data_IF_822368738676
#
_entry.id   IF_822368738676
#
_cell.length_a   1.000
_cell.length_b   1.000
_cell.length_c   1.000
_cell.angle_alpha   90.00
_cell.angle_beta   90.00
_cell.angle_gamma   90.00
#
_symmetry.space_group_name_H-M   'P 1'
#
loop_
_entity.id
_entity.type
_entity.pdbx_description
1 polymer ?
#
# COMPACT_ATOMS: atom_id res chain seq x y z
N UNK A 1 25.43 11.09 -1.60
CA UNK A 1 25.51 9.73 -3.28
C UNK A 1 25.01 8.31 -3.13
N UNK A 2 25.50 7.56 -2.55
CA UNK A 2 24.86 6.51 -2.41
C UNK A 2 23.28 6.24 -2.22
N UNK A 3 22.90 7.10 -1.48
CA UNK A 3 21.15 7.13 -0.89
C UNK A 3 20.39 7.53 -2.76
N UNK A 4 21.06 8.52 -2.89
CA UNK A 4 20.63 8.48 -4.48
C UNK A 4 20.18 7.34 -5.31
N UNK A 5 21.29 6.76 -5.80
CA UNK A 5 21.37 5.30 -6.45
C UNK A 5 20.53 4.58 -5.52
N UNK A 6 20.27 4.01 -4.75
CA UNK A 6 19.15 3.18 -4.20
C UNK A 6 17.76 3.72 -4.41
N UNK A 7 17.24 4.89 -3.89
CA UNK A 7 16.25 5.63 -4.58
C UNK A 7 16.07 5.84 -5.86
N UNK A 8 16.77 5.99 -6.62
CA UNK A 8 16.89 6.22 -8.02
C UNK A 8 16.35 4.55 -8.97
N UNK A 9 16.85 3.81 -8.42
CA UNK A 9 16.76 2.58 -8.41
C UNK A 9 15.57 1.34 -8.24
N UNK A 10 14.79 2.23 -7.08
CA UNK A 10 13.21 1.44 -6.60
C UNK A 10 12.36 2.15 -7.59
N UNK A 11 12.66 3.67 -8.05
CA UNK A 11 11.64 4.39 -9.16
C UNK A 11 11.66 3.83 -10.37
N UNK A 12 12.55 3.37 -10.58
CA UNK A 12 12.74 2.94 -12.15
C UNK A 12 12.31 1.42 -12.28
N UNK A 13 12.72 0.83 -11.05
CA UNK A 13 11.67 -1.02 -10.99
C UNK A 13 10.75 -0.16 -11.10
N UNK A 14 10.50 0.63 -10.33
CA UNK A 14 8.67 0.72 -9.98
C UNK A 14 7.81 0.54 -11.39
N UNK A 15 8.62 1.62 -12.17
CA UNK A 15 8.45 1.84 -13.57
C UNK A 15 7.81 0.68 -14.44
N UNK A 16 9.20 -0.22 -14.35
CA UNK A 16 9.62 -1.83 -14.37
C UNK A 16 8.30 -2.18 -14.17
N UNK A 17 7.45 -2.47 -13.25
CA UNK A 17 6.49 -3.37 -12.74
C UNK A 17 5.57 -2.97 -13.22
N UNK A 18 5.27 -1.44 -13.62
CA UNK A 18 3.89 -1.32 -14.01
C UNK A 18 4.01 -1.53 -15.33
N UNK A 19 4.88 -1.97 -16.50
CA UNK A 19 4.93 -1.94 -17.53
C UNK A 19 4.40 -3.78 -17.71
N UNK A 20 5.26 -4.37 -16.54
CA UNK A 20 5.34 -5.65 -16.60
C UNK A 20 3.33 -6.37 -16.00
N UNK A 21 3.44 -5.56 -15.69
CA UNK A 21 1.56 -5.93 -15.23
C UNK A 21 0.75 -5.23 -16.37
N UNK A 22 1.26 -4.27 -16.65
CA UNK A 22 0.73 -4.41 -18.06
C UNK A 22 0.74 -5.68 -18.67
N UNK A 23 1.97 -5.94 -19.84
CA UNK A 23 2.17 -7.03 -20.43
C UNK A 23 1.33 -8.14 -20.12
N UNK A 24 2.11 -8.64 -19.01
CA UNK A 24 1.38 -9.98 -18.26
C UNK A 24 0.34 -10.05 -18.58
N UNK A 25 -0.81 -8.91 -18.44
CA UNK A 25 -2.13 -8.63 -18.56
C UNK A 25 -2.79 -8.55 -19.68
N UNK A 26 -1.96 -8.22 -20.57
CA UNK A 26 -2.64 -7.93 -21.86
C UNK A 26 -2.47 -9.43 -22.72
N UNK A 27 -1.46 -9.87 -22.32
CA UNK A 27 -1.33 -11.21 -23.03
C UNK A 27 -2.12 -12.55 -22.06
N UNK A 28 -2.74 -12.22 -20.89
CA UNK A 28 -3.43 -13.33 -20.07
C UNK A 28 -4.53 -13.77 -20.70
N UNK A 29 -5.59 -12.69 -21.38
CA UNK A 29 -6.68 -12.94 -22.10
C UNK A 29 -7.87 -12.72 -21.09
N UNK A 30 -7.84 -12.72 -19.75
CA UNK A 30 -8.55 -12.47 -18.47
C UNK A 30 -9.63 -11.54 -18.89
N UNK A 31 -10.75 -11.90 -18.30
CA UNK A 31 -11.66 -10.73 -18.36
C UNK A 31 -11.36 -9.30 -17.36
N UNK A 32 -11.86 -8.22 -17.62
CA UNK A 32 -11.63 -6.98 -16.89
C UNK A 32 -11.62 -7.44 -15.52
N UNK A 33 -12.73 -7.76 -14.96
CA UNK A 33 -13.16 -7.91 -13.46
C UNK A 33 -12.43 -9.15 -12.72
N UNK A 34 -11.60 -10.33 -13.73
CA UNK A 34 -11.17 -10.90 -13.12
C UNK A 34 -9.97 -10.56 -12.50
N UNK A 35 -9.44 -10.04 -13.71
CA UNK A 35 -7.96 -8.75 -13.45
C UNK A 35 -8.07 -7.60 -12.27
N UNK A 36 -9.37 -6.82 -12.05
CA UNK A 36 -9.55 -6.21 -10.87
C UNK A 36 -9.52 -7.11 -9.32
N UNK A 37 -10.25 -7.94 -9.47
CA UNK A 37 -10.24 -8.99 -8.49
C UNK A 37 -8.87 -9.52 -8.05
N UNK A 38 -8.28 -9.90 -9.11
CA UNK A 38 -6.73 -10.93 -8.47
C UNK A 38 -5.65 -9.25 -7.70
N UNK A 39 -5.59 -8.36 -8.83
CA UNK A 39 -4.54 -7.47 -8.04
C UNK A 39 -5.16 -6.36 -7.14
N UNK A 40 -6.37 -6.42 -6.77
CA UNK A 40 -7.18 -6.05 -5.66
C UNK A 40 -6.70 -6.68 -4.58
N UNK A 41 -7.02 -7.97 -4.62
CA UNK A 41 -6.65 -8.87 -3.64
C UNK A 41 -4.65 -9.02 -3.29
N UNK A 42 -4.43 -8.80 -4.34
CA UNK A 42 -2.56 -8.54 -4.04
C UNK A 42 -1.99 -7.20 -3.85
N UNK A 43 -2.87 -6.45 -3.55
CA UNK A 43 -3.03 -4.60 -3.01
C UNK A 43 -3.10 -5.17 -1.48
N UNK A 44 -4.79 -5.82 -1.58
CA UNK A 44 -4.72 -6.07 0.11
C UNK A 44 -3.19 -7.19 0.83
N UNK A 45 -2.83 -8.29 0.51
CA UNK A 45 -1.30 -8.50 0.64
C UNK A 45 -0.54 -7.21 1.14
N UNK A 46 -0.27 -6.90 0.08
CA UNK A 46 0.98 -5.76 0.45
C UNK A 46 0.56 -4.72 1.75
N UNK A 47 -0.30 -4.40 1.24
CA UNK A 47 -1.34 -3.15 2.25
C UNK A 47 -1.16 -3.87 3.39
N UNK A 48 -1.54 -5.07 4.37
CA UNK A 48 -1.47 -5.66 5.41
C UNK A 48 -0.43 -5.73 5.69
N UNK A 49 0.72 -6.30 4.84
CA UNK A 49 2.00 -6.63 5.23
C UNK A 49 2.80 -5.14 5.62
N UNK A 50 2.92 -4.00 4.98
CA UNK A 50 3.30 -2.82 5.17
C UNK A 50 2.87 -2.49 6.41
N UNK A 51 1.51 -2.51 6.18
CA UNK A 51 0.68 -1.80 7.80
C UNK A 51 1.18 -2.13 8.80
N UNK A 52 1.59 -3.73 8.78
CA UNK A 52 1.91 -4.48 9.98
C UNK A 52 3.34 -3.92 10.19
N UNK A 53 4.32 -4.04 9.36
CA UNK A 53 5.74 -3.49 9.52
C UNK A 53 5.75 -1.69 10.19
N UNK A 54 4.75 -1.28 9.33
CA UNK A 54 4.67 0.73 10.00
C UNK A 54 4.55 0.28 11.63
N UNK A 55 3.47 -0.30 11.77
CA UNK A 55 2.64 -0.50 13.32
C UNK A 55 3.46 -1.63 14.48
N UNK A 56 4.51 -2.19 13.83
CA UNK A 56 5.35 -2.41 14.51
C UNK A 56 6.71 -1.26 15.00
N UNK A 57 7.01 -0.85 13.64
CA UNK A 57 8.08 0.22 14.10
C UNK A 57 7.86 1.56 14.83
N UNK A 58 6.49 1.80 14.34
CA UNK A 58 5.39 3.00 15.12
C UNK A 58 6.12 2.99 16.35
N UNK A 59 6.25 2.64 17.22
CA UNK A 59 6.20 2.14 18.94
C UNK A 59 7.98 2.54 19.30
N UNK A 60 8.51 2.90 18.54
CA UNK A 60 9.88 2.60 18.93
C UNK A 60 10.67 3.76 19.13
N UNK A 61 10.41 4.33 20.45
CA UNK A 61 11.15 5.14 21.20
C UNK A 61 13.12 4.67 20.90
N UNK A 62 13.24 3.72 20.39
CA UNK A 62 14.40 3.36 20.09
C UNK A 62 14.65 2.94 18.52
N UNK A 63 14.08 3.29 17.98
CA UNK A 63 14.01 3.33 16.53
C UNK A 63 14.84 4.34 15.90
N UNK A 64 14.40 5.33 16.70
CA UNK A 64 14.70 6.82 16.11
C UNK A 64 16.64 6.62 16.55
N UNK A 65 16.24 5.85 18.04
CA UNK A 65 17.88 5.99 18.39
C UNK A 65 18.98 4.94 17.36
N UNK A 66 18.22 3.59 17.03
CA UNK A 66 18.78 3.05 16.57
C UNK A 66 18.99 3.08 15.27
N UNK A 67 18.31 3.81 14.31
CA UNK A 67 18.32 5.07 13.14
C UNK A 67 19.64 5.98 13.31
N UNK A 68 19.67 6.66 14.04
CA UNK A 68 20.54 7.71 14.89
C UNK A 68 21.70 6.50 15.12
N UNK A 69 21.82 5.40 15.54
CA UNK A 69 23.06 4.83 15.76
C UNK A 69 23.35 3.78 14.83
N UNK A 70 23.03 3.18 13.95
CA UNK A 70 23.04 2.73 12.85
C UNK A 70 23.67 3.53 11.53
N UNK A 71 22.65 4.96 11.10
CA UNK A 71 23.24 5.83 10.14
C UNK A 71 24.62 6.42 10.64
N UNK A 72 24.59 6.71 12.01
CA UNK A 72 26.30 7.22 12.61
C UNK A 72 26.82 6.18 12.46
N UNK A 73 26.87 4.70 12.81
CA UNK A 73 27.76 4.23 12.38
C UNK A 73 28.26 3.51 10.98
N UNK A 74 27.23 3.58 10.21
CA UNK A 74 27.07 3.44 8.69
C UNK A 74 28.13 4.54 7.85
N UNK A 75 28.18 5.98 8.64
CA UNK A 75 28.25 6.84 8.00
C UNK A 75 29.80 6.76 8.60
N UNK A 76 29.94 6.82 9.93
CA UNK A 76 31.45 6.27 10.55
C UNK A 76 32.12 5.06 9.64
N UNK A 77 31.51 3.92 9.36
CA UNK A 77 31.91 2.91 8.94
C UNK A 77 32.08 2.96 7.40
N UNK A 78 31.34 3.78 6.75
CA UNK A 78 31.60 3.93 5.18
C UNK A 78 30.70 2.57 4.71
N UNK A 79 29.60 1.94 5.48
CA UNK A 79 28.95 1.17 5.18
C UNK A 79 27.87 1.41 3.53
N UNK A 80 28.20 2.32 2.76
CA UNK A 80 27.65 2.80 1.62
C UNK A 80 26.30 1.91 1.10
N UNK A 81 26.28 0.60 0.75
CA UNK A 81 25.79 -0.59 0.58
C UNK A 81 24.39 -0.60 1.32
N UNK A 82 24.44 -0.46 2.72
CA UNK A 82 23.73 -0.80 4.04
C UNK A 82 22.77 0.59 3.77
N UNK A 83 23.07 1.86 3.37
CA UNK A 83 22.57 3.10 3.26
C UNK A 83 21.90 2.99 1.64
N UNK A 84 22.12 2.21 0.89
CA UNK A 84 21.87 1.84 -0.47
C UNK A 84 20.24 1.42 -0.38
N UNK A 85 20.77 0.80 0.03
CA UNK A 85 19.68 -0.89 0.42
C UNK A 85 18.76 -0.27 1.16
N UNK A 86 18.75 0.41 2.51
CA UNK A 86 17.76 1.23 3.25
C UNK A 86 17.06 2.15 2.29
N UNK A 87 17.26 2.60 1.52
CA UNK A 87 16.91 4.18 0.82
C UNK A 87 15.82 3.51 -0.26
N UNK A 88 16.32 2.05 -0.91
CA UNK A 88 16.06 1.31 -1.60
C UNK A 88 14.65 0.50 -1.84
N UNK A 89 14.82 0.13 -0.41
CA UNK A 89 13.30 -0.83 -0.02
C UNK A 89 12.49 -0.13 1.04
N UNK A 90 12.99 0.91 0.85
CA UNK A 90 11.73 2.01 1.64
C UNK A 90 11.22 2.72 0.26
N UNK A 91 11.70 3.47 -0.51
CA UNK A 91 11.08 3.96 -2.11
C UNK A 91 10.56 2.92 -2.61
N UNK A 92 10.92 1.64 -2.80
CA UNK A 92 10.52 0.94 -3.39
C UNK A 92 9.20 0.29 -3.26
N UNK A 93 9.09 0.05 -1.85
CA UNK A 93 7.81 -0.22 -1.58
C UNK A 93 6.31 0.63 -1.42
N UNK A 94 7.03 1.77 -1.40
CA UNK A 94 5.92 2.77 -1.86
C UNK A 94 5.35 3.52 -3.02
N UNK A 95 6.58 2.97 -4.37
CA UNK A 95 6.28 2.62 -5.76
C UNK A 95 5.43 1.38 -6.10
N UNK A 96 5.77 0.67 -5.52
CA UNK A 96 4.67 -0.88 -5.43
C UNK A 96 3.50 -0.51 -5.62
N UNK A 97 3.48 -0.21 -3.79
CA UNK A 97 2.03 0.04 -3.50
C UNK A 97 0.93 1.06 -4.53
N UNK A 98 1.86 2.20 -5.00
CA UNK A 98 1.14 3.08 -5.76
C UNK A 98 0.69 2.39 -6.99
N UNK A 99 2.17 1.75 -7.79
CA UNK A 99 1.71 1.23 -9.24
C UNK A 99 0.23 -0.14 -8.98
N UNK A 100 0.75 -0.51 -8.34
CA UNK A 100 -0.89 -1.64 -7.54
C UNK A 100 -1.98 -0.60 -7.38
N UNK A 101 -2.15 0.40 -6.87
CA UNK A 101 -3.22 0.69 -6.72
C UNK A 101 -3.81 1.79 -7.89
N UNK A 102 -2.60 2.17 -8.82
CA UNK A 102 -3.43 2.93 -9.96
C UNK A 102 -3.77 2.10 -10.83
N UNK A 103 -2.66 0.61 -11.04
CA UNK A 103 -3.71 -0.36 -11.74
C UNK A 103 -5.00 -0.92 -11.65
N UNK A 104 -5.37 -1.10 -10.29
CA UNK A 104 -6.77 -1.08 -9.92
C UNK A 104 -7.23 -0.29 -10.34
N UNK A 105 -7.16 1.34 -9.99
CA UNK A 105 -7.87 2.30 -10.46
C UNK A 105 -8.34 2.56 -12.40
N UNK A 106 -6.71 1.95 -13.01
CA UNK A 106 -6.99 2.09 -14.35
C UNK A 106 -8.09 0.84 -14.80
N UNK A 107 -7.71 0.05 -14.65
CA UNK A 107 -8.72 -1.13 -14.96
C UNK A 107 -10.53 -0.47 -14.82
N UNK A 108 -10.46 -0.13 -13.55
CA UNK A 108 -11.99 -0.01 -13.62
C UNK A 108 -12.62 1.34 -13.90
N UNK A 109 -11.40 2.20 -14.58
CA UNK A 109 -11.74 3.35 -15.01
C UNK A 109 -12.29 3.24 -17.00
N UNK A 110 -13.23 4.00 -16.86
CA UNK A 110 -13.25 4.37 -18.50
C UNK A 110 -12.73 5.20 -19.09
N UNK A 111 -12.31 5.75 -20.59
CA UNK A 111 -12.19 6.02 -21.30
C UNK A 111 -12.16 7.93 -20.58
N UNK A 112 -13.32 8.38 -20.26
CA UNK A 112 -13.41 10.11 -19.43
C UNK A 112 -12.23 9.51 -18.41
N UNK A 113 -12.27 8.67 -17.52
CA UNK A 113 -12.24 8.35 -16.37
C UNK A 113 -10.02 8.09 -16.21
N UNK A 114 -9.71 7.80 -17.26
CA UNK A 114 -8.57 7.36 -17.31
C UNK A 114 -7.66 9.24 -18.04
N UNK A 115 -8.17 9.60 -18.29
CA UNK A 115 -7.96 10.97 -18.77
C UNK A 115 -8.03 11.93 -17.31
N UNK A 116 -9.17 11.35 -16.61
CA UNK A 116 -9.24 12.53 -15.52
C UNK A 116 -8.30 11.69 -14.20
N UNK A 117 -7.90 10.59 -14.88
CA UNK A 117 -6.38 9.92 -13.54
C UNK A 117 -5.01 10.94 -14.24
N UNK A 118 -5.23 11.19 -15.50
CA UNK A 118 -4.03 12.01 -15.49
C UNK A 118 -3.37 13.19 -15.12
N UNK A 119 -4.73 13.90 -15.11
CA UNK A 119 -5.05 14.92 -14.51
C UNK A 119 -4.48 14.98 -12.87
N UNK A 120 -5.06 13.81 -12.27
CA UNK A 120 -5.09 13.56 -10.67
C UNK A 120 -3.29 13.28 -10.19
N UNK A 121 -2.62 12.75 -11.21
CA UNK A 121 -1.30 12.23 -10.86
C UNK A 121 -0.66 13.36 -11.09
N UNK A 122 -0.80 14.39 -11.73
CA UNK A 122 -0.54 15.89 -12.04
C UNK A 122 -0.93 16.46 -10.64
N UNK A 123 -1.72 16.60 -10.22
CA UNK A 123 -2.22 17.26 -9.00
C UNK A 123 -1.51 16.50 -8.12
N UNK A 124 -1.46 15.25 -7.50
CA UNK A 124 -0.59 14.38 -6.69
C UNK A 124 0.98 14.81 -6.97
N UNK A 125 1.40 15.27 -7.32
CA UNK A 125 2.95 15.55 -7.49
C UNK A 125 3.25 16.81 -7.33
N UNK A 126 2.41 18.17 -7.18
CA UNK A 126 2.71 19.34 -6.85
C UNK A 126 2.04 19.30 -5.38
N UNK A 127 0.96 18.40 -4.69
CA UNK A 127 0.77 18.28 -3.46
C UNK A 127 2.29 17.43 -2.87
N UNK A 128 2.36 16.36 -3.22
CA UNK A 128 3.81 15.70 -2.69
C UNK A 128 5.03 16.84 -2.18
N UNK A 129 5.21 17.71 -3.71
CA UNK A 129 5.59 18.91 -3.45
C UNK A 129 5.50 19.37 -2.34
N UNK A 130 4.63 20.28 -2.48
CA UNK A 130 4.06 21.16 -1.11
C UNK A 130 4.55 19.92 -0.24
N UNK A 131 3.97 19.16 0.59
CA UNK A 131 4.46 18.44 1.25
C UNK A 131 5.07 17.69 2.11
N UNK A 132 6.32 17.38 0.68
CA UNK A 132 7.97 17.56 1.22
C UNK A 132 8.35 18.57 1.55
N UNK A 133 7.99 19.99 0.40
CA UNK A 133 8.44 21.38 1.43
C UNK A 133 8.19 21.37 2.70
N UNK A 134 7.20 21.48 2.72
CA UNK A 134 6.62 21.37 4.36
C UNK A 134 7.41 20.55 5.42
N UNK A 135 7.31 19.41 5.09
CA UNK A 135 8.05 18.64 5.52
C UNK A 135 9.66 18.57 6.05
N UNK A 136 9.83 19.19 4.90
CA UNK A 136 11.48 19.16 5.53
C UNK A 136 11.50 20.96 6.20
N UNK A 137 10.67 21.69 6.24
CA UNK A 137 10.68 22.81 7.00
C UNK A 137 10.40 22.64 8.12
N UNK A 138 9.24 21.85 8.57
CA UNK A 138 8.78 21.64 9.77
C UNK A 138 9.38 20.35 10.43
N UNK A 139 10.09 19.70 9.88
CA UNK A 139 10.70 18.32 10.09
C UNK A 139 10.96 18.55 12.14
N UNK A 140 11.57 20.09 12.35
CA UNK A 140 11.57 19.42 14.19
C UNK A 140 10.58 19.42 14.75
N UNK A 141 9.66 19.56 14.39
CA UNK A 141 8.35 19.34 14.86
C UNK A 141 7.43 17.68 15.11
N UNK A 142 7.57 17.19 14.01
CA UNK A 142 6.88 16.07 13.56
C UNK A 142 7.02 14.91 14.47
N UNK A 143 6.09 14.23 15.41
CA UNK A 143 6.67 13.32 15.69
C UNK A 143 6.32 11.80 14.56
N UNK A 144 7.26 11.56 14.60
CA UNK A 144 7.26 10.71 13.55
C UNK A 144 6.55 9.72 13.56
N UNK A 145 6.35 8.81 15.28
CA UNK A 145 5.65 7.55 15.50
C UNK A 145 4.21 7.65 15.40
N UNK A 146 3.85 9.35 15.06
CA UNK A 146 2.06 9.17 15.22
C UNK A 146 1.61 9.37 13.73
N UNK A 147 2.76 9.68 12.45
CA UNK A 147 3.01 9.71 11.17
C UNK A 147 2.70 7.87 10.81
N UNK A 148 3.57 7.53 11.19
CA UNK A 148 3.75 5.61 11.09
C UNK A 148 2.39 5.08 11.71
N UNK A 149 1.96 5.39 12.88
CA UNK A 149 0.65 4.52 13.22
C UNK A 149 -0.29 5.57 12.40
N UNK A 150 -0.67 6.58 12.41
CA UNK A 150 -1.79 6.67 11.22
C UNK A 150 -1.88 6.43 9.88
N UNK A 151 -0.51 6.39 9.29
CA UNK A 151 0.03 5.37 7.97
C UNK A 151 -0.64 4.00 8.05
N UNK A 152 -0.56 3.44 8.75
CA UNK A 152 -0.89 1.82 9.36
C UNK A 152 -1.71 1.68 9.75
N UNK A 153 -2.87 2.95 10.03
CA UNK A 153 -4.80 2.60 10.25
C UNK A 153 -4.94 2.99 8.84
N UNK A 154 -4.39 3.65 8.23
CA UNK A 154 -5.30 4.60 6.93
C UNK A 154 -4.48 2.74 6.20
N UNK A 155 -3.74 2.36 5.81
CA UNK A 155 -3.31 0.90 5.36
C UNK A 155 -4.45 -0.14 5.69
N UNK A 156 -4.50 0.17 6.91
CA UNK A 156 -5.48 -1.27 7.56
C UNK A 156 -6.84 -0.83 6.94
N UNK A 157 -7.27 0.22 6.87
CA UNK A 157 -8.91 1.04 6.53
C UNK A 157 -8.64 0.52 4.96
N UNK A 158 -7.82 0.41 4.21
CA UNK A 158 -7.75 0.60 2.80
C UNK A 158 -7.71 -0.86 2.25
N UNK A 159 -7.30 -1.96 3.35
CA UNK A 159 -7.14 -3.57 2.71
C UNK A 159 -8.78 -3.61 3.42
N UNK A 160 -9.23 -3.37 4.28
CA UNK A 160 -10.92 -3.69 4.02
C UNK A 160 -11.44 -3.62 3.06
N UNK A 161 -11.29 -1.87 2.60
CA UNK A 161 -12.47 -1.63 1.48
C UNK A 161 -11.87 -2.28 0.32
N UNK A 162 -10.55 -2.73 -0.49
CA UNK A 162 -9.69 -3.35 -1.33
C UNK A 162 -10.41 -4.82 -1.30
N UNK A 163 -10.67 -5.73 0.16
CA UNK A 163 -10.87 -7.22 0.42
C UNK A 163 -12.19 -7.30 -0.30
N UNK A 164 -13.37 -6.24 0.09
CA UNK A 164 -14.58 -6.34 -0.47
C UNK A 164 -14.90 -5.59 -1.97
N UNK A 165 -13.93 -5.07 -2.45
CA UNK A 165 -13.94 -4.66 -4.21
C UNK A 165 -13.64 -5.73 -4.73
N UNK A 166 -12.36 -6.56 -4.31
CA UNK A 166 -11.30 -7.90 -4.88
C UNK A 166 -12.45 -9.01 -4.85
N UNK A 167 -13.05 -9.37 -3.94
CA UNK A 167 -13.89 -10.41 -3.65
C UNK A 167 -15.24 -10.11 -5.10
N UNK A 168 -15.83 -8.73 -4.60
CA UNK A 168 -16.73 -8.78 -5.60
C UNK A 168 -16.45 -8.74 -6.79
N UNK A 169 -15.36 -8.55 -7.45
CA UNK A 169 -14.97 -8.33 -8.83
C UNK A 169 -14.31 -9.96 -9.34
N UNK A 170 -14.38 -10.80 -8.19
CA UNK A 170 -13.94 -12.31 -8.64
C UNK A 170 -15.23 -12.70 -8.51
N UNK A 171 -16.53 -11.89 -7.76
CA UNK A 171 -17.93 -12.59 -8.08
C UNK A 171 -18.56 -11.93 -9.50
N UNK A 172 -18.58 -10.96 -10.04
CA UNK A 172 -19.07 -10.51 -11.53
C UNK A 172 -17.62 -11.37 -12.26
N UNK A 173 -16.60 -11.52 -12.36
CA UNK A 173 -15.93 -12.77 -13.44
C UNK A 173 -16.58 -14.32 -13.06
N UNK A 174 -17.55 -14.46 -12.59
CA UNK A 174 -18.13 -15.88 -12.31
C UNK A 174 -17.06 -17.04 -11.74
N UNK A 175 -15.75 -16.18 -11.22
CA UNK A 175 -15.10 -17.20 -9.98
C UNK A 175 -15.30 -17.98 -8.38
N UNK A 176 -16.37 -16.64 -7.75
CA UNK A 176 -16.82 -16.90 -6.85
C UNK A 176 -18.53 -16.54 -6.50
N UNK A 177 -19.22 -17.61 -5.92
CA UNK A 177 -20.45 -17.88 -5.70
C UNK A 177 -21.51 -16.07 -5.53
N UNK A 178 -22.13 -16.40 -5.45
CA UNK A 178 -23.08 -14.82 -4.94
C UNK A 178 -23.99 -15.50 -4.23
N UNK A 179 -23.88 -15.55 -2.59
CA UNK A 179 -24.85 -15.60 -1.86
C UNK A 179 -25.64 -14.31 -1.23
N UNK A 180 -26.56 -13.56 -1.76
CA UNK A 180 -27.53 -12.54 -1.26
C UNK A 180 -28.02 -12.59 -0.04
N UNK A 181 -27.93 -11.47 0.84
CA UNK A 181 -28.20 -11.66 2.17
C UNK A 181 -29.13 -10.15 2.64
N UNK A 182 -29.16 -9.35 2.04
CA UNK A 182 -29.82 -7.73 2.24
C UNK A 182 -29.75 -6.74 0.80
N UNK A 183 -30.11 -6.82 0.10
CA UNK A 183 -30.43 -6.23 -0.97
C UNK A 183 -30.12 -4.81 -1.10
N UNK A 184 -30.37 -4.08 0.35
CA UNK A 184 -30.32 -2.49 0.44
C UNK A 184 -28.77 -2.67 1.02
N UNK A 185 -28.07 -2.95 1.17
CA UNK A 185 -26.77 -2.95 2.25
C UNK A 185 -25.48 -3.00 1.08
N UNK A 186 -25.42 -1.84 0.52
CA UNK A 186 -24.84 -1.50 -0.56
C UNK A 186 -24.09 0.05 -0.31
N UNK A 187 -22.79 -0.50 0.13
CA UNK A 187 -21.88 1.29 0.01
C UNK A 187 -20.18 0.87 -0.48
N UNK A 188 -20.39 1.34 -2.17
CA UNK A 188 -19.38 1.28 -2.78
C UNK A 188 -18.06 1.68 -2.16
N UNK A 189 -17.95 2.80 -1.58
CA UNK A 189 -16.95 3.76 -1.06
C UNK A 189 -16.39 2.85 -0.15
N UNK A 190 -17.10 1.95 1.16
CA UNK A 190 -16.19 1.22 2.16
C UNK A 190 -15.76 -0.31 1.24
N UNK A 191 -16.25 -0.38 0.08
CA UNK A 191 -16.55 -1.75 -0.42
C UNK A 191 -17.02 -2.64 0.22
N UNK A 192 -18.73 -2.41 0.89
CA UNK A 192 -19.16 -3.70 0.96
C UNK A 192 -20.51 -3.51 -0.02
N UNK A 193 -20.81 -4.94 0.05
CA UNK A 193 -21.27 -5.16 -0.94
C UNK A 193 -22.37 -6.42 -0.45
N UNK A 194 -23.42 -6.59 -0.75
CA UNK A 194 -24.80 -7.56 0.01
C UNK A 194 -24.44 -8.80 -0.73
N UNK A 195 -23.74 -9.43 -0.09
CA UNK A 195 -23.03 -10.73 -0.73
C UNK A 195 -22.46 -11.39 0.82
N UNK A 196 -22.60 -12.50 1.21
CA UNK A 196 -21.95 -12.93 2.73
C UNK A 196 -20.39 -13.66 1.80
N UNK A 197 -19.85 -13.86 0.86
CA UNK A 197 -18.55 -14.04 0.68
C UNK A 197 -18.07 -12.55 1.03
N UNK A 198 -18.53 -11.65 0.33
CA UNK A 198 -17.40 -9.96 0.66
C UNK A 198 -17.78 -9.74 1.74
N UNK A 199 -18.26 -10.01 2.50
CA UNK A 199 -18.95 -9.77 4.16
C UNK A 199 -17.76 -10.51 4.85
N UNK A 200 -17.91 -11.42 4.73
CA UNK A 200 -16.24 -12.76 5.50
C UNK A 200 -15.33 -12.48 5.59
N UNK A 201 -15.10 -12.13 3.74
CA UNK A 201 -13.84 -11.57 3.44
C UNK A 201 -13.75 -9.94 3.88
N UNK A 202 -13.83 -9.38 4.26
CA UNK A 202 -13.71 -8.13 5.12
C UNK A 202 -14.05 -8.67 6.44
N UNK A 203 -14.33 -9.16 7.15
CA UNK A 203 -14.55 -9.50 8.81
C UNK A 203 -13.36 -10.09 8.82
N UNK A 204 -12.71 -11.36 7.82
CA UNK A 204 -11.10 -12.33 7.84
C UNK A 204 -10.11 -11.33 7.71
N UNK A 205 -10.43 -10.38 6.77
CA UNK A 205 -9.08 -9.05 6.85
C UNK A 205 -9.07 -8.34 7.93
N UNK A 206 -10.47 -8.02 8.57
CA UNK A 206 -10.36 -6.96 9.65
C UNK A 206 -9.53 -7.94 11.20
N UNK A 207 -9.94 -9.16 11.37
CA UNK A 207 -9.66 -10.08 12.12
C UNK A 207 -7.65 -10.29 12.00
N UNK A 208 -7.47 -10.70 10.35
CA UNK A 208 -6.24 -10.68 10.78
C UNK A 208 -5.45 -9.14 10.64
N UNK A 209 -5.87 -8.04 10.33
CA UNK A 209 -5.14 -6.50 10.90
C UNK A 209 -5.14 -6.66 12.30
N UNK A 210 -6.08 -6.88 12.96
CA UNK A 210 -6.27 -6.14 14.63
C UNK A 210 -5.70 -7.51 14.81
N UNK A 211 -5.48 -8.81 14.56
CA UNK A 211 -4.82 -9.77 15.16
C UNK A 211 -2.64 -9.28 15.07
N UNK A 212 -2.66 -8.79 14.22
CA UNK A 212 -1.45 -8.80 13.61
C UNK A 212 -0.83 -7.10 14.51
N UNK A 213 -1.74 -6.34 14.81
CA UNK A 213 -1.83 -5.29 15.71
C UNK A 213 -1.81 -5.63 16.98
N UNK A 214 -2.31 -6.55 17.88
CA UNK A 214 -2.19 -6.83 18.87
C UNK A 214 -1.01 -7.67 19.51
N UNK A 215 -0.09 -8.52 18.39
CA UNK A 215 0.82 -8.93 18.30
C UNK A 215 2.02 -8.14 18.32
N UNK A 216 1.79 -7.41 17.59
CA UNK A 216 2.95 -5.79 17.78
C UNK A 216 2.98 -5.40 19.19
N UNK A 217 1.64 -5.34 20.05
CA UNK A 217 2.20 -4.67 21.56
C UNK A 217 2.82 -5.74 22.70
N UNK A 218 2.95 -6.96 21.93
CA UNK A 218 3.99 -8.07 22.89
C UNK A 218 5.30 -7.55 22.96
N UNK A 219 5.72 -7.32 24.12
CA UNK A 219 7.06 -6.80 24.21
C UNK A 219 7.99 -8.42 23.51
N UNK A 220 8.56 -8.19 22.65
CA UNK A 220 9.56 -9.98 22.09
C UNK A 220 10.18 -10.02 23.54
N UNK A 221 9.94 -11.10 24.18
CA UNK A 221 10.78 -12.07 25.38
C UNK A 221 11.86 -11.84 25.31
N UNK A 222 12.71 -11.59 25.80
CA UNK A 222 14.27 -10.72 25.91
C UNK A 222 15.31 -12.13 24.82
#
# INVERSE_FOLDING_TARGET
>A
YWVHGGWIAAVILGVVCWFLLGVVFDISGATRELMEGVTSLIAVLVLVSVGFWLHRHAEIGRWTKFLKEKVKHAVDTKNLIGLASISFLAVFREALETVLFLRVIWFDADASAKTSMLSGIGLTLILIFGASWAAIRYSAKIPVTRLFQLSAYIMGVLSFILTGKGVHALQESGHISITPIMPYLRWEIMGIFPSIETLLAQVLILVVVVGLWMQGKKPSAA
#
